data_IF_899505308358
#
_entry.id   IF_899505308358
#
_cell.length_a   1.000
_cell.length_b   1.000
_cell.length_c   1.000
_cell.angle_alpha   90.00
_cell.angle_beta   90.00
_cell.angle_gamma   90.00
#
_symmetry.space_group_name_H-M   'P 1'
#
loop_
_entity.id
_entity.type
_entity.pdbx_description
1 polymer ?
#
# COMPACT_ATOMS: atom_id res chain seq x y z
N UNK A 1 0.29 22.51 25.13
CA UNK A 1 1.18 22.85 23.36
C UNK A 1 2.17 22.43 22.94
N UNK A 2 1.84 21.19 22.61
CA UNK A 2 2.86 20.63 21.45
C UNK A 2 3.10 21.42 20.58
N UNK A 3 4.71 21.50 20.19
CA UNK A 3 5.48 21.87 19.84
C UNK A 3 5.47 21.21 18.35
N UNK A 4 4.92 22.44 17.24
CA UNK A 4 5.01 21.08 16.34
C UNK A 4 6.22 21.01 15.95
N UNK A 5 6.67 19.98 15.59
CA UNK A 5 7.69 19.36 14.39
C UNK A 5 7.67 19.91 13.36
N UNK A 6 8.86 20.53 12.69
CA UNK A 6 8.37 20.44 10.88
C UNK A 6 9.11 19.57 9.94
N UNK A 7 8.50 18.68 9.34
CA UNK A 7 8.72 17.83 8.65
C UNK A 7 9.53 17.97 6.98
N UNK A 8 10.68 18.05 6.70
CA UNK A 8 10.98 17.98 5.46
C UNK A 8 10.91 16.85 4.94
N UNK A 9 9.75 16.43 3.89
CA UNK A 9 9.22 15.19 3.53
C UNK A 9 10.05 14.71 2.65
N UNK A 10 11.11 15.12 1.84
CA UNK A 10 11.93 14.58 1.16
C UNK A 10 12.83 13.60 1.49
N UNK A 11 13.34 14.27 3.28
CA UNK A 11 14.35 13.78 3.75
C UNK A 11 14.38 13.07 4.80
N UNK A 12 12.68 13.05 5.30
CA UNK A 12 11.82 12.20 5.86
C UNK A 12 11.79 10.49 5.41
N UNK A 13 11.48 10.93 3.63
CA UNK A 13 11.38 9.42 3.13
C UNK A 13 12.60 8.91 2.69
N UNK A 14 13.68 9.52 2.34
CA UNK A 14 14.66 9.28 2.45
C UNK A 14 15.06 8.07 3.63
N UNK A 15 14.90 8.78 5.11
CA UNK A 15 15.10 8.40 6.65
C UNK A 15 13.93 6.93 6.73
N UNK A 16 13.31 6.57 5.73
CA UNK A 16 11.99 5.15 5.99
C UNK A 16 13.03 4.58 4.96
N UNK A 17 13.74 5.08 3.86
CA UNK A 17 13.71 3.78 3.34
C UNK A 17 15.46 3.53 3.52
N UNK A 18 16.31 4.26 4.31
CA UNK A 18 17.21 3.63 4.89
C UNK A 18 17.04 2.71 5.79
N UNK A 19 16.05 3.19 7.11
CA UNK A 19 15.91 2.51 8.63
C UNK A 19 15.29 0.98 8.02
N UNK A 20 14.57 1.07 7.07
CA UNK A 20 13.78 -0.38 6.72
C UNK A 20 15.26 -1.25 6.09
N UNK A 21 15.74 -0.55 5.30
CA UNK A 21 16.48 -1.53 4.55
C UNK A 21 17.93 -1.85 5.85
N UNK A 22 18.67 -1.36 6.33
CA UNK A 22 19.18 -1.35 7.57
C UNK A 22 18.60 -2.96 8.22
N UNK A 23 17.06 -2.59 8.84
CA UNK A 23 16.37 -3.20 9.12
C UNK A 23 16.71 -4.71 8.44
N UNK A 24 16.05 -4.90 7.26
CA UNK A 24 16.12 -5.64 6.51
C UNK A 24 17.63 -6.75 6.68
N UNK A 25 18.00 -5.89 6.15
CA UNK A 25 20.66 -5.90 5.85
C UNK A 25 20.53 -6.88 7.50
N UNK A 26 20.08 -6.06 9.01
CA UNK A 26 20.43 -6.53 9.67
C UNK A 26 19.91 -8.15 10.15
N UNK A 27 18.81 -8.40 9.50
CA UNK A 27 18.61 -9.84 9.46
C UNK A 27 18.90 -11.01 8.60
N UNK A 28 20.00 -10.69 7.64
CA UNK A 28 20.74 -11.27 6.80
C UNK A 28 21.34 -12.76 7.18
N UNK A 29 22.17 -12.19 8.42
CA UNK A 29 22.67 -13.82 8.71
C UNK A 29 21.85 -14.86 9.64
N UNK A 30 21.04 -13.93 9.79
CA UNK A 30 19.75 -15.02 10.47
C UNK A 30 19.20 -15.99 9.22
N UNK A 31 18.33 -14.92 7.95
CA UNK A 31 17.49 -15.12 6.79
C UNK A 31 18.13 -16.92 6.43
N UNK A 32 20.05 -16.18 5.66
CA UNK A 32 20.98 -17.06 5.02
C UNK A 32 20.95 -18.41 5.85
N UNK A 33 20.55 -18.51 6.88
CA UNK A 33 20.57 -19.92 7.48
C UNK A 33 19.28 -20.10 8.20
N UNK A 34 18.29 -19.71 7.50
CA UNK A 34 16.92 -19.93 7.63
C UNK A 34 16.32 -21.23 6.78
N UNK A 35 15.71 -22.38 6.80
CA UNK A 35 15.02 -23.58 5.86
C UNK A 35 13.83 -23.21 5.94
N UNK A 36 12.90 -23.28 5.26
CA UNK A 36 11.35 -23.38 4.81
C UNK A 36 11.56 -25.60 4.74
N UNK A 37 10.53 -25.39 5.58
CA UNK A 37 10.07 -27.16 5.25
C UNK A 37 8.29 -27.44 4.70
N UNK A 38 8.22 -28.12 3.88
CA UNK A 38 7.22 -28.20 3.32
C UNK A 38 6.99 -29.77 3.46
N UNK A 39 5.92 -30.06 4.11
CA UNK A 39 5.61 -31.88 4.41
C UNK A 39 4.37 -31.85 3.64
N UNK A 40 4.22 -32.56 3.04
CA UNK A 40 3.05 -33.39 1.95
C UNK A 40 3.30 -34.92 2.05
N UNK A 41 2.09 -35.15 1.30
CA UNK A 41 2.17 -37.05 0.92
C UNK A 41 3.14 -37.20 0.34
N UNK A 42 4.21 -36.79 -0.73
CA UNK A 42 5.23 -37.17 -0.96
C UNK A 42 6.75 -37.21 -0.20
N UNK A 43 6.63 -36.75 0.50
CA UNK A 43 7.65 -36.39 1.86
C UNK A 43 7.94 -34.97 2.08
N UNK A 44 8.84 -34.80 2.74
CA UNK A 44 9.37 -33.24 3.50
C UNK A 44 10.67 -32.47 2.43
N UNK A 45 10.05 -31.49 2.03
CA UNK A 45 10.80 -30.71 0.84
C UNK A 45 11.98 -29.63 2.04
N UNK A 46 12.52 -29.20 1.94
CA UNK A 46 13.47 -28.30 2.30
C UNK A 46 13.96 -27.15 1.26
N UNK A 47 13.88 -26.12 1.42
CA UNK A 47 14.23 -25.18 0.69
C UNK A 47 14.87 -23.94 1.53
N UNK A 48 15.99 -23.28 0.94
CA UNK A 48 16.65 -22.11 1.74
C UNK A 48 15.89 -20.94 1.31
N UNK A 49 15.25 -19.96 2.59
CA UNK A 49 14.85 -18.85 2.71
C UNK A 49 14.75 -17.89 1.85
N UNK A 50 15.95 -17.39 1.52
CA UNK A 50 15.94 -16.49 -0.01
C UNK A 50 16.11 -17.06 -1.26
N UNK A 51 16.05 -18.47 -0.88
CA UNK A 51 15.59 -19.04 -2.67
C UNK A 51 14.22 -19.17 -2.71
N UNK A 52 13.57 -19.37 -1.50
CA UNK A 52 11.97 -19.13 -1.94
C UNK A 52 11.42 -17.46 -2.25
N UNK A 53 12.30 -16.71 -1.37
CA UNK A 53 11.67 -15.36 -1.21
C UNK A 53 12.64 -14.39 -1.77
N UNK A 54 12.94 -13.92 -3.43
CA UNK A 54 13.83 -13.67 -3.71
C UNK A 54 13.64 -12.46 -3.56
N UNK A 55 12.76 -11.29 -3.25
CA UNK A 55 12.77 -10.25 -3.45
C UNK A 55 12.86 -9.60 -1.96
N UNK A 56 12.85 -10.13 -1.07
CA UNK A 56 13.16 -9.96 0.10
C UNK A 56 13.67 -8.60 0.91
N UNK A 57 14.82 -8.51 -0.39
CA UNK A 57 15.53 -7.19 0.00
C UNK A 57 15.09 -5.99 -0.90
N UNK A 58 14.72 -6.19 -2.08
CA UNK A 58 13.92 -5.02 -2.99
C UNK A 58 12.67 -4.77 -2.63
N UNK A 59 12.30 -4.70 -0.96
CA UNK A 59 10.74 -4.09 -0.57
C UNK A 59 11.43 -2.94 -0.10
N UNK A 60 10.10 -1.60 -1.13
CA UNK A 60 9.84 -0.38 -1.10
C UNK A 60 8.96 -0.63 0.01
N UNK A 61 9.29 0.50 1.16
CA UNK A 61 8.84 0.70 1.95
C UNK A 61 7.18 1.35 1.79
N UNK A 62 6.42 1.23 2.57
CA UNK A 62 4.77 1.80 2.43
C UNK A 62 4.76 2.95 1.83
N UNK A 63 5.70 4.03 2.85
CA UNK A 63 5.89 5.54 2.62
C UNK A 63 6.62 5.86 1.34
N UNK A 64 7.47 5.04 0.76
CA UNK A 64 7.49 5.25 -0.86
C UNK A 64 7.09 5.11 -1.21
N UNK A 65 6.27 3.93 -1.15
CA UNK A 65 5.45 3.26 -2.00
C UNK A 65 4.22 4.35 -2.37
N UNK A 66 3.80 5.13 -1.26
CA UNK A 66 2.46 5.57 -1.29
C UNK A 66 2.99 6.86 -2.45
N UNK A 67 3.92 7.30 -2.31
CA UNK A 67 4.42 8.28 -3.39
C UNK A 67 4.58 8.09 -4.71
N UNK A 68 5.19 6.67 -4.93
CA UNK A 68 5.28 6.10 -6.05
C UNK A 68 3.88 5.90 -6.79
N UNK A 69 2.83 5.42 -6.04
CA UNK A 69 1.55 4.80 -6.78
C UNK A 69 0.90 6.22 -6.92
N UNK A 70 1.22 7.56 -6.21
CA UNK A 70 0.69 8.82 -6.25
C UNK A 70 1.11 9.57 -7.71
N UNK A 71 2.49 9.08 -7.91
CA UNK A 71 3.13 9.61 -9.19
C UNK A 71 2.77 8.97 -10.63
N UNK A 72 2.54 7.72 -10.44
CA UNK A 72 2.13 6.57 -11.21
C UNK A 72 1.28 6.84 -11.48
N UNK A 73 -0.17 7.32 -10.80
CA UNK A 73 -1.53 7.82 -11.28
C UNK A 73 -1.97 8.60 -11.54
N UNK A 74 -3.68 8.59 -12.05
CA UNK A 74 -4.26 9.80 -12.29
C UNK A 74 -4.04 10.77 -11.58
N UNK A 75 -4.10 11.20 -9.95
CA UNK A 75 -3.63 11.82 -9.01
C UNK A 75 -2.40 12.42 -9.48
N UNK A 76 -1.96 12.48 -9.96
CA UNK A 76 -0.19 12.66 -10.57
C UNK A 76 0.22 14.54 -10.08
N UNK A 77 -1.24 15.29 -11.02
CA UNK A 77 -1.59 16.48 -11.34
C UNK A 77 -1.28 17.03 -9.66
N UNK A 78 -2.41 16.15 -8.81
CA UNK A 78 -2.55 17.10 -7.85
C UNK A 78 -1.77 17.06 -7.01
N UNK A 79 -1.36 18.33 -5.75
CA UNK A 79 -0.46 18.04 -4.53
C UNK A 79 -0.86 17.03 -3.50
N UNK A 80 -0.35 16.20 -3.24
CA UNK A 80 -0.55 15.13 -1.63
C UNK A 80 -1.09 15.70 -1.24
N UNK A 81 -0.20 17.02 0.02
CA UNK A 81 -0.89 17.66 0.99
C UNK A 81 -1.86 18.56 0.87
N UNK A 82 -2.58 18.67 -0.45
CA UNK A 82 -4.20 19.48 -0.76
C UNK A 82 -4.98 18.14 -0.33
N UNK A 83 -4.66 17.39 -0.16
CA UNK A 83 -5.61 15.86 -0.15
C UNK A 83 -5.49 15.18 1.00
N UNK A 84 -3.97 14.95 1.38
CA UNK A 84 -3.68 14.31 2.57
C UNK A 84 -2.82 14.94 3.91
N UNK A 85 -3.21 14.29 4.62
CA UNK A 85 -2.03 14.98 5.76
C UNK A 85 -1.24 13.75 6.35
N UNK A 86 0.02 13.85 6.78
CA UNK A 86 0.52 12.61 6.95
C UNK A 86 0.77 12.59 8.29
N UNK A 87 0.78 11.95 9.28
CA UNK A 87 0.63 11.38 10.17
C UNK A 87 2.43 10.99 10.81
N UNK A 88 3.23 11.39 11.00
CA UNK A 88 4.67 10.95 11.14
C UNK A 88 4.87 10.74 12.36
N UNK A 89 5.49 9.49 12.42
CA UNK A 89 6.34 8.88 13.37
C UNK A 89 7.43 8.81 13.27
N UNK A 90 8.27 8.91 14.71
CA UNK A 90 9.89 8.58 14.28
C UNK A 90 9.61 7.89 15.74
N UNK A 91 10.13 6.65 16.60
CA UNK A 91 10.09 6.05 17.48
C UNK A 91 11.42 5.14 17.71
N UNK A 92 11.48 4.76 19.14
CA UNK A 92 12.13 3.49 19.11
C UNK A 92 11.72 2.83 19.89
N UNK A 93 11.06 1.17 19.43
CA UNK A 93 10.50 0.51 20.43
C UNK A 93 11.33 -1.01 20.66
N UNK A 94 11.64 -1.57 21.83
CA UNK A 94 12.63 -2.74 22.35
C UNK A 94 13.93 -2.69 21.11
N UNK A 95 14.51 -1.57 20.91
CA UNK A 95 15.61 -1.39 20.80
C UNK A 95 15.71 -0.81 19.29
N UNK A 96 14.45 -1.56 18.10
CA UNK A 96 14.23 -1.48 16.96
C UNK A 96 13.81 0.22 16.64
N UNK A 97 14.27 0.76 15.78
CA UNK A 97 13.73 2.27 15.37
C UNK A 97 12.84 1.89 14.17
N UNK A 98 11.16 2.36 14.40
CA UNK A 98 10.49 2.40 13.73
C UNK A 98 9.65 3.98 13.19
N UNK A 99 10.01 4.40 11.81
CA UNK A 99 9.85 5.28 11.30
C UNK A 99 9.14 5.34 10.19
N UNK A 100 7.72 6.55 9.87
CA UNK A 100 6.91 6.04 9.24
C UNK A 100 5.54 7.47 9.21
N UNK A 101 5.10 6.92 8.38
CA UNK A 101 3.58 7.97 8.62
C UNK A 101 2.27 7.02 8.06
N UNK A 102 1.25 7.68 8.62
CA UNK A 102 -0.12 7.63 8.14
C UNK A 102 -0.53 8.13 7.28
N UNK A 103 -1.08 8.14 6.29
CA UNK A 103 -1.49 8.87 5.82
C UNK A 103 -3.48 8.89 6.10
N UNK A 104 -3.40 10.45 6.41
CA UNK A 104 -4.65 10.79 6.94
C UNK A 104 -5.77 11.52 5.74
N UNK A 105 -6.82 11.51 5.08
CA UNK A 105 -7.19 11.59 3.97
C UNK A 105 -8.03 13.45 5.22
N UNK A 106 -7.72 14.62 4.11
CA UNK A 106 -8.72 15.88 4.35
C UNK A 106 -10.21 16.02 4.37
N UNK A 107 -10.57 15.44 3.16
CA UNK A 107 -11.82 15.41 2.50
C UNK A 107 -12.32 13.85 2.83
N UNK A 108 -12.93 13.35 3.86
CA UNK A 108 -14.03 12.24 3.75
C UNK A 108 -15.24 12.00 3.23
N UNK A 109 -15.08 10.76 2.65
CA UNK A 109 -16.68 10.36 2.01
C UNK A 109 -17.69 10.34 2.60
N UNK A 110 -18.87 10.14 2.29
CA UNK A 110 -19.89 10.33 3.24
C UNK A 110 -20.41 8.65 3.56
N UNK A 111 -20.24 8.08 2.76
CA UNK A 111 -19.98 6.62 3.14
C UNK A 111 -18.72 5.85 3.12
N UNK A 112 -18.70 4.52 3.65
CA UNK A 112 -17.65 4.01 3.61
C UNK A 112 -17.76 2.52 2.35
N UNK A 113 -17.63 2.42 1.38
CA UNK A 113 -17.29 1.46 0.51
C UNK A 113 -17.23 0.29 0.98
N UNK A 114 -18.14 -0.97 1.39
CA UNK A 114 -18.06 -1.69 1.60
C UNK A 114 -18.15 -2.73 0.74
N UNK A 115 -17.52 -4.00 0.79
CA UNK A 115 -17.75 -5.35 -0.11
C UNK A 115 -19.13 -5.61 0.04
N UNK A 116 -20.15 -6.27 -0.82
CA UNK A 116 -21.31 -6.96 -0.50
C UNK A 116 -21.51 -8.10 -1.29
N UNK A 117 -22.07 -8.90 -0.80
CA UNK A 117 -21.52 -10.23 -1.67
C UNK A 117 -22.34 -10.22 -3.18
N UNK A 118 -23.46 -8.98 -3.39
CA UNK A 118 -24.06 -8.87 -4.43
C UNK A 118 -23.73 -8.01 -5.56
N UNK A 119 -21.98 -7.39 -5.01
CA UNK A 119 -21.74 -6.14 -5.46
C UNK A 119 -21.40 -6.86 -7.07
N UNK A 120 -21.86 -6.30 -8.08
CA UNK A 120 -21.43 -6.28 -9.13
C UNK A 120 -19.98 -5.77 -9.58
N UNK A 121 -19.24 -6.24 -10.53
CA UNK A 121 -17.83 -5.17 -10.50
C UNK A 121 -18.53 -4.05 -11.56
N UNK A 122 -19.46 -3.66 -12.31
CA UNK A 122 -19.26 -2.79 -12.76
C UNK A 122 -20.29 -1.77 -11.69
N UNK A 123 -21.13 -2.01 -11.14
CA UNK A 123 -21.71 -1.21 -9.64
C UNK A 123 -20.33 -0.60 -8.88
N UNK A 124 -19.48 -1.67 -8.74
CA UNK A 124 -18.10 -1.04 -7.85
C UNK A 124 -17.35 -0.12 -8.87
N UNK A 125 -17.10 0.16 -9.86
CA UNK A 125 -16.81 1.21 -10.96
C UNK A 125 -17.50 2.30 -10.29
N UNK A 126 -18.87 2.56 -10.27
CA UNK A 126 -20.03 3.72 -10.48
C UNK A 126 -19.61 4.42 -8.88
N UNK A 127 -19.27 3.42 -7.77
CA UNK A 127 -18.82 3.77 -6.62
C UNK A 127 -18.20 4.19 -6.08
N UNK A 128 -16.58 3.71 -6.74
CA UNK A 128 -15.41 4.33 -6.92
C UNK A 128 -15.39 5.57 -7.22
N UNK A 129 -16.09 5.74 -8.47
CA UNK A 129 -16.37 7.36 -9.25
C UNK A 129 -16.96 8.11 -8.15
N UNK A 130 -18.30 7.61 -7.67
CA UNK A 130 -18.68 8.79 -6.82
C UNK A 130 -17.87 8.94 -5.58
N UNK A 131 -17.14 7.93 -4.90
CA UNK A 131 -16.06 8.27 -3.86
C UNK A 131 -14.95 9.33 -4.29
N UNK A 132 -14.13 9.21 -5.73
CA UNK A 132 -13.36 10.39 -5.99
C UNK A 132 -14.07 11.54 -6.41
N UNK A 133 -15.23 11.94 -6.79
CA UNK A 133 -16.34 13.03 -7.08
C UNK A 133 -16.17 13.29 -5.64
N UNK A 134 -16.56 12.77 -4.35
CA UNK A 134 -16.82 13.61 -3.14
C UNK A 134 -15.19 13.83 -2.94
N UNK A 135 -14.40 13.04 -2.41
CA UNK A 135 -12.83 13.47 -1.92
C UNK A 135 -12.62 14.57 -3.24
N UNK A 136 -12.89 14.61 -4.70
CA UNK A 136 -12.39 16.17 -5.50
C UNK A 136 -10.62 15.20 -5.88
N UNK A 137 -10.84 13.66 -5.75
CA UNK A 137 -9.10 13.28 -6.40
C UNK A 137 -9.47 12.09 -7.54
N UNK A 138 -9.29 12.21 -8.47
CA UNK A 138 -9.09 11.13 -9.68
C UNK A 138 -8.44 10.01 -8.90
N UNK A 139 -9.13 8.46 -8.74
CA UNK A 139 -8.35 7.63 -8.08
C UNK A 139 -8.04 7.57 -6.77
N UNK A 140 -8.61 8.45 -6.13
CA UNK A 140 -8.90 8.83 -4.62
C UNK A 140 -9.35 7.99 -3.88
N UNK A 141 -10.13 7.31 -4.58
CA UNK A 141 -10.69 5.58 -3.94
C UNK A 141 -9.56 5.13 -3.19
N UNK A 142 -8.69 4.87 -4.17
CA UNK A 142 -7.27 3.76 -4.05
C UNK A 142 -6.70 4.12 -2.75
N UNK A 143 -6.24 5.43 -2.34
CA UNK A 143 -5.23 5.75 -1.45
C UNK A 143 -6.22 5.74 -0.26
N UNK A 144 -7.76 5.67 -0.25
CA UNK A 144 -8.69 6.06 0.92
C UNK A 144 -8.31 4.58 1.74
N UNK A 145 -8.60 3.69 0.25
CA UNK A 145 -8.30 1.98 0.04
C UNK A 145 -6.87 1.44 0.88
N UNK A 146 -5.78 1.85 0.69
CA UNK A 146 -4.51 1.60 1.31
C UNK A 146 -4.80 1.68 2.90
N UNK A 147 -5.70 2.29 3.32
CA UNK A 147 -5.63 1.71 5.02
C UNK A 147 -6.65 1.11 5.36
N UNK A 148 -7.65 0.29 4.29
CA UNK A 148 -8.73 0.07 4.99
C UNK A 148 -10.07 0.23 5.34
N UNK A 149 -9.99 1.68 5.69
CA UNK A 149 -11.21 1.94 6.36
C UNK A 149 -12.35 3.23 5.87
N UNK A 150 -12.27 3.83 4.45
CA UNK A 150 -12.93 4.26 4.23
C UNK A 150 -13.54 3.14 2.79
N UNK A 151 -12.31 2.63 2.70
CA UNK A 151 -12.77 1.69 1.10
C UNK A 151 -12.18 0.26 1.58
N UNK A 152 -12.83 -0.93 1.80
CA UNK A 152 -12.85 -2.02 1.36
C UNK A 152 -11.29 -2.56 0.90
N UNK A 153 -10.74 -3.14 1.67
CA UNK A 153 -9.33 -3.73 -0.12
C UNK A 153 -10.44 -4.77 -0.77
N UNK A 154 -11.19 -5.60 -0.07
CA UNK A 154 -11.98 -6.49 -1.14
C UNK A 154 -12.57 -5.98 -2.53
N UNK A 155 -12.83 -4.54 -2.26
CA UNK A 155 -13.33 -3.83 -3.54
C UNK A 155 -12.28 -3.42 -4.48
N UNK A 156 -11.32 -3.45 -3.81
CA UNK A 156 -9.85 -3.37 -4.65
C UNK A 156 -9.69 -4.93 -5.42
N UNK A 157 -9.51 -5.80 -5.04
CA UNK A 157 -9.25 -6.95 -5.22
C UNK A 157 -10.36 -7.45 -6.66
N UNK A 158 -11.68 -7.14 -5.98
CA UNK A 158 -12.57 -7.33 -7.07
C UNK A 158 -12.42 -6.31 -8.50
N UNK A 159 -12.10 -5.47 -7.97
CA UNK A 159 -12.13 -4.68 -9.30
C UNK A 159 -10.69 -4.88 -10.42
N UNK A 160 -9.65 -5.55 -9.59
CA UNK A 160 -8.63 -5.88 -10.02
C UNK A 160 -8.24 -7.46 -10.70
N UNK A 161 -9.38 -8.00 -10.37
CA UNK A 161 -9.80 -9.38 -11.08
C UNK A 161 -10.97 -9.06 -12.15
N UNK A 162 -11.64 -8.00 -12.06
CA UNK A 162 -12.53 -7.39 -13.18
C UNK A 162 -11.69 -6.95 -14.54
N UNK A 163 -10.31 -6.13 -14.01
CA UNK A 163 -9.53 -5.56 -15.26
C UNK A 163 -9.01 -6.80 -15.69
N UNK A 164 -8.12 -7.93 -15.13
CA UNK A 164 -7.20 -8.93 -15.07
C UNK A 164 -8.58 -9.71 -16.63
N UNK A 165 -9.49 -9.94 -16.28
CA UNK A 165 -10.52 -10.62 -16.83
C UNK A 165 -11.41 -9.85 -17.77
N UNK A 166 -11.01 -8.65 -18.06
CA UNK A 166 -11.27 -7.31 -19.33
C UNK A 166 -12.53 -6.78 -19.00
N UNK A 167 -13.26 -7.04 -17.90
CA UNK A 167 -14.80 -7.31 -17.92
C UNK A 167 -14.94 -5.61 -17.62
N UNK A 168 -14.01 -4.38 -16.71
CA UNK A 168 -13.87 -3.28 -16.46
C UNK A 168 -12.81 -2.51 -17.39
N UNK A 169 -12.21 -1.14 -17.44
CA UNK A 169 -11.28 -0.77 -17.70
C UNK A 169 -11.22 0.67 -16.22
N UNK A 170 -10.00 0.96 -16.33
CA UNK A 170 -9.49 2.40 -15.27
C UNK A 170 -8.46 3.10 -16.48
N UNK A 171 -8.12 4.18 -16.48
CA UNK A 171 -7.16 4.47 -16.81
C UNK A 171 -5.68 3.99 -17.01
N UNK A 172 -5.17 3.62 -17.72
CA UNK A 172 -3.62 2.68 -17.91
C UNK A 172 -2.89 2.92 -16.78
N UNK A 173 -2.73 3.73 -15.96
CA UNK A 173 -1.81 4.47 -14.88
C UNK A 173 -2.30 3.87 -14.01
N UNK A 174 -4.02 3.73 -13.64
CA UNK A 174 -4.49 3.55 -12.59
C UNK A 174 -4.73 2.40 -12.27
N UNK A 175 -4.93 1.60 -13.64
CA UNK A 175 -4.77 -0.16 -14.03
C UNK A 175 -3.45 -0.88 -13.47
N UNK A 176 -2.38 -0.39 -13.69
CA UNK A 176 -1.38 -0.71 -13.47
C UNK A 176 -0.92 -0.43 -12.00
N UNK A 177 -0.82 1.21 -10.92
CA UNK A 177 -0.81 0.54 -9.96
C UNK A 177 -2.24 -0.29 -8.99
N UNK A 178 -3.38 -0.31 -9.23
CA UNK A 178 -3.94 -0.74 -8.65
C UNK A 178 -3.75 -2.26 -8.88
N UNK A 179 -3.29 -3.11 -9.99
CA UNK A 179 -2.97 -4.64 -10.47
C UNK A 179 -1.27 -4.92 -9.59
N UNK A 180 -0.58 -3.64 -9.18
CA UNK A 180 0.54 -3.91 -8.20
C UNK A 180 0.14 -4.10 -6.93
N UNK A 181 -1.02 -3.23 -6.42
CA UNK A 181 -1.14 -3.36 -5.37
C UNK A 181 -2.35 -4.29 -5.15
N UNK A 182 -2.96 -5.47 -5.79
CA UNK A 182 -3.00 -6.51 -5.78
C UNK A 182 -2.56 -8.04 -5.51
N UNK A 183 -1.27 -7.59 -6.09
CA UNK A 183 -0.12 -8.75 -6.19
C UNK A 183 0.71 -8.52 -5.13
N UNK A 184 0.67 -7.36 -4.44
CA UNK A 184 1.18 -6.74 -2.90
C UNK A 184 0.58 -6.04 -2.27
N UNK A 185 -0.27 -6.11 -1.77
CA UNK A 185 -0.87 -4.92 -0.97
C UNK A 185 -0.08 -4.22 0.25
N UNK A 186 -0.99 -2.89 0.53
CA UNK A 186 -0.65 -2.21 1.87
C UNK A 186 -0.48 -3.25 2.71
N UNK A 187 0.15 -2.80 4.31
CA UNK A 187 0.41 -3.54 5.67
C UNK A 187 0.22 -2.27 6.57
N UNK A 188 0.02 -1.31 6.51
CA UNK A 188 -0.97 0.14 7.15
C UNK A 188 -1.61 -0.69 8.58
#
# INVERSE_FOLDING_TARGET
RAGGAVVHVRSFLDRCGRIERDKREAKRPELERRIIRETGPGGTRETPFLEAVTDYFDFVPRELRFFQDWEESSARPQRVFAHWALDARDYTHKGEREVGFIPRPLKLPKERLLMTPEASVHLLMDRIEAVDREVGLPFGWFFLMTHGHWVDPDVGLAIAQGLKAQRVRLPDPDARVLLRWADRTYGF
#
